data_IF_489437597874
#
_entry.id   IF_489437597874
#
_cell.length_a   1.000
_cell.length_b   1.000
_cell.length_c   1.000
_cell.angle_alpha   90.00
_cell.angle_beta   90.00
_cell.angle_gamma   90.00
#
_symmetry.space_group_name_H-M   'P 1'
#
loop_
_entity.id
_entity.type
_entity.pdbx_description
1 polymer ?
#
# COMPACT_ATOMS: atom_id res chain seq x y z
N UNK A 1 -5.53 1.85 -12.11
CA UNK A 1 -4.91 2.51 -11.30
C UNK A 1 -3.43 1.81 -11.66
N UNK A 2 -3.25 0.57 -12.31
CA UNK A 2 -1.82 -0.24 -13.33
C UNK A 2 -1.88 -0.16 -14.46
N UNK A 3 -3.34 0.07 -14.64
CA UNK A 3 -3.59 0.66 -16.38
C UNK A 3 -3.18 1.89 -16.57
N UNK A 4 -3.07 2.65 -15.77
CA UNK A 4 -2.65 4.24 -15.74
C UNK A 4 -1.53 4.36 -15.91
N UNK A 5 -0.97 3.60 -14.94
CA UNK A 5 0.43 3.71 -15.00
C UNK A 5 1.46 3.26 -16.40
N UNK A 6 0.46 2.25 -17.23
CA UNK A 6 0.51 1.42 -18.45
C UNK A 6 1.25 2.32 -19.58
N UNK A 7 -0.01 3.65 -19.61
CA UNK A 7 0.02 4.28 -20.85
C UNK A 7 1.21 5.24 -21.46
N UNK A 8 1.74 5.54 -20.11
CA UNK A 8 3.39 6.41 -20.08
C UNK A 8 4.29 6.11 -19.69
N UNK A 9 4.23 4.65 -19.74
CA UNK A 9 5.75 4.03 -19.65
C UNK A 9 6.17 3.75 -21.23
N UNK A 10 5.44 3.67 -21.99
CA UNK A 10 5.90 3.49 -23.42
C UNK A 10 6.95 4.43 -24.10
N UNK A 11 7.22 5.53 -23.23
CA UNK A 11 7.97 6.17 -24.12
C UNK A 11 9.86 6.47 -23.42
N UNK A 12 10.54 5.95 -22.50
CA UNK A 12 11.75 5.60 -22.12
C UNK A 12 12.49 4.20 -21.29
N UNK A 13 13.11 3.69 -22.08
CA UNK A 13 13.97 2.96 -21.86
C UNK A 13 13.65 1.56 -22.33
N UNK A 14 15.09 1.05 -23.00
CA UNK A 14 14.82 -0.45 -23.74
C UNK A 14 15.48 -1.93 -22.87
N UNK A 15 14.47 -2.42 -21.89
CA UNK A 15 14.91 -3.72 -21.15
C UNK A 15 13.89 -4.33 -20.37
N UNK A 16 13.61 -5.89 -20.59
CA UNK A 16 12.54 -6.52 -19.76
C UNK A 16 11.20 -5.71 -19.50
N UNK A 17 10.91 -4.82 -19.82
CA UNK A 17 9.38 -4.43 -19.46
C UNK A 17 8.27 -5.43 -19.00
N UNK A 18 7.99 -6.60 -19.80
CA UNK A 18 7.12 -6.93 -19.90
C UNK A 18 6.52 -7.48 -18.45
N UNK A 19 7.58 -8.18 -17.45
CA UNK A 19 7.47 -8.58 -16.42
C UNK A 19 7.28 -7.76 -15.31
N UNK A 20 7.24 -6.23 -15.45
CA UNK A 20 6.83 -5.41 -13.96
C UNK A 20 5.58 -4.83 -14.06
N UNK A 21 4.67 -5.00 -15.58
CA UNK A 21 3.34 -4.45 -15.66
C UNK A 21 2.33 -5.28 -14.25
N UNK A 22 2.40 -6.58 -14.51
CA UNK A 22 1.17 -6.83 -13.44
C UNK A 22 1.90 -7.52 -12.25
N UNK A 23 2.87 -6.66 -11.88
CA UNK A 23 3.87 -7.53 -11.17
C UNK A 23 3.60 -6.71 -9.11
N UNK A 24 3.53 -7.22 -8.11
CA UNK A 24 3.47 -6.70 -6.96
C UNK A 24 4.33 -6.74 -6.14
N UNK A 25 4.70 -5.72 -5.22
CA UNK A 25 5.51 -5.38 -4.21
C UNK A 25 6.67 -6.84 -4.07
N UNK A 26 6.16 -7.86 -4.19
CA UNK A 26 6.88 -9.07 -3.50
C UNK A 26 7.58 -9.21 -4.78
N UNK A 27 7.39 -9.20 -5.67
CA UNK A 27 8.33 -9.45 -7.19
C UNK A 27 9.61 -8.47 -7.10
N UNK A 28 8.91 -7.07 -7.12
CA UNK A 28 9.90 -6.09 -6.73
C UNK A 28 10.91 -5.83 -6.05
N UNK A 29 10.64 -6.85 -4.36
CA UNK A 29 11.69 -6.47 -3.56
C UNK A 29 12.78 -7.47 -3.20
N UNK A 30 12.08 -8.80 -4.49
CA UNK A 30 12.71 -10.12 -4.47
C UNK A 30 13.88 -10.01 -5.10
N UNK A 31 14.30 -8.83 -6.27
CA UNK A 31 15.05 -8.35 -7.08
C UNK A 31 16.37 -8.20 -6.29
N UNK A 32 16.46 -6.95 -5.26
CA UNK A 32 17.22 -6.15 -4.75
C UNK A 32 17.67 -6.69 -3.66
N UNK A 33 18.65 -7.62 -4.21
CA UNK A 33 19.39 -8.79 -3.67
C UNK A 33 20.98 -8.16 -3.43
N UNK A 34 21.32 -7.19 -3.35
CA UNK A 34 22.29 -6.39 -3.26
C UNK A 34 22.37 -5.96 -2.01
N UNK A 35 23.23 -5.97 -1.08
CA UNK A 35 23.38 -5.00 0.29
C UNK A 35 23.46 -3.19 0.05
N UNK A 36 21.98 -2.69 0.12
CA UNK A 36 21.76 -1.77 0.48
C UNK A 36 22.79 -1.17 1.56
N UNK A 37 23.31 0.32 1.58
CA UNK A 37 23.77 1.01 2.94
C UNK A 37 22.82 1.64 3.55
N UNK A 38 22.93 1.97 4.52
CA UNK A 38 22.31 2.74 5.24
C UNK A 38 22.73 4.30 5.14
N UNK A 39 21.75 5.38 5.12
CA UNK A 39 22.65 6.56 5.56
C UNK A 39 22.29 7.26 7.04
N UNK A 40 22.48 8.16 7.37
CA UNK A 40 22.07 8.86 8.72
C UNK A 40 21.07 10.26 7.99
N UNK A 41 19.33 10.06 8.22
CA UNK A 41 19.16 11.48 8.32
C UNK A 41 18.82 12.06 9.51
N UNK A 42 18.78 13.71 9.46
CA UNK A 42 18.24 14.09 10.38
C UNK A 42 17.04 14.44 10.16
N UNK A 43 15.94 14.88 11.10
CA UNK A 43 14.87 15.05 11.51
C UNK A 43 14.65 16.78 10.94
N UNK A 44 13.37 16.95 10.67
CA UNK A 44 12.71 18.58 9.89
C UNK A 44 12.57 18.70 11.30
N UNK A 45 12.98 19.54 12.19
CA UNK A 45 12.16 20.32 14.03
C UNK A 45 12.87 19.11 14.45
N UNK A 46 13.41 17.88 14.81
CA UNK A 46 14.25 17.75 16.04
C UNK A 46 15.56 17.33 15.53
N UNK A 47 16.30 17.56 16.59
CA UNK A 47 17.87 17.55 16.73
C UNK A 47 18.40 15.65 16.96
N UNK A 48 17.49 15.02 16.06
CA UNK A 48 17.68 13.36 16.30
C UNK A 48 18.63 13.09 14.49
N UNK A 49 19.22 12.22 14.80
CA UNK A 49 19.48 11.19 13.38
C UNK A 49 18.45 9.58 13.05
N UNK A 50 18.54 9.27 12.29
CA UNK A 50 17.82 8.09 12.13
C UNK A 50 18.17 7.56 11.07
N UNK A 51 18.73 6.64 11.20
CA UNK A 51 19.26 5.65 9.83
C UNK A 51 18.40 4.75 9.23
N UNK A 52 17.78 5.20 7.91
CA UNK A 52 16.96 5.24 6.85
C UNK A 52 18.04 4.11 5.74
N UNK A 53 17.44 3.39 5.03
CA UNK A 53 18.24 2.42 3.65
C UNK A 53 17.58 3.81 2.76
N UNK A 54 18.76 3.46 2.17
CA UNK A 54 19.08 4.21 0.76
C UNK A 54 17.99 3.96 -0.14
N UNK A 55 17.20 4.43 -0.74
CA UNK A 55 16.38 4.38 -1.58
C UNK A 55 16.92 3.72 -3.34
N UNK A 56 17.01 2.10 -2.99
CA UNK A 56 17.31 2.25 -4.61
C UNK A 56 15.70 2.06 -5.42
N UNK A 57 15.98 1.84 -6.77
CA UNK A 57 15.50 2.08 -7.79
C UNK A 57 13.69 1.34 -6.82
N UNK A 58 14.12 0.04 -6.74
CA UNK A 58 13.22 -0.95 -6.51
C UNK A 58 12.38 -0.47 -5.32
N UNK A 59 13.03 0.47 -4.21
CA UNK A 59 11.78 0.85 -2.97
C UNK A 59 11.22 2.41 -3.47
N UNK A 60 11.80 2.55 -4.54
CA UNK A 60 11.45 3.96 -5.19
C UNK A 60 10.38 3.54 -5.74
N UNK A 61 10.18 2.58 -6.77
CA UNK A 61 9.23 1.66 -7.00
C UNK A 61 7.71 1.04 -6.38
N UNK A 62 8.49 0.56 -5.43
CA UNK A 62 7.51 0.38 -4.00
C UNK A 62 6.62 1.49 -3.60
N UNK A 63 7.56 2.79 -2.95
CA UNK A 63 6.97 3.99 -2.73
C UNK A 63 5.93 4.26 -3.57
N UNK A 64 6.38 4.33 -4.79
CA UNK A 64 5.25 4.58 -6.26
C UNK A 64 3.98 4.00 -6.00
N UNK A 65 3.95 2.52 -6.15
CA UNK A 65 3.05 1.54 -5.64
C UNK A 65 1.85 2.10 -4.56
N UNK A 66 3.02 2.21 -3.50
CA UNK A 66 1.85 2.59 -2.81
C UNK A 66 1.31 3.83 -2.60
N UNK A 67 1.23 4.64 -3.61
CA UNK A 67 1.22 6.06 -3.96
C UNK A 67 1.47 6.88 -2.96
N UNK A 68 2.52 7.29 -2.13
CA UNK A 68 3.48 7.97 -1.24
C UNK A 68 4.06 8.96 -2.26
N UNK A 69 4.93 9.01 -3.49
CA UNK A 69 5.20 9.45 -4.37
C UNK A 69 5.24 9.20 -5.64
N UNK A 70 5.14 10.40 -6.30
CA UNK A 70 4.79 10.58 -7.67
C UNK A 70 5.95 10.18 -8.73
N UNK A 71 5.13 9.92 -9.64
CA UNK A 71 6.32 9.21 -11.06
C UNK A 71 6.93 10.19 -11.49
N UNK A 72 8.65 10.43 -11.68
CA UNK A 72 9.43 10.87 -12.03
C UNK A 72 9.65 12.32 -11.30
N UNK A 73 8.88 12.61 -9.97
CA UNK A 73 9.45 13.55 -8.77
C UNK A 73 10.53 12.83 -8.65
N UNK A 74 11.32 13.94 -7.18
CA UNK A 74 12.42 13.65 -6.20
C UNK A 74 11.28 13.11 -5.27
N UNK A 75 11.93 12.42 -4.62
CA UNK A 75 11.15 11.18 -3.55
C UNK A 75 10.37 12.16 -2.31
N UNK A 76 9.50 13.20 -2.79
CA UNK A 76 8.97 14.35 -2.49
C UNK A 76 7.25 13.72 -1.72
N UNK A 77 7.00 13.04 -0.85
CA UNK A 77 5.55 12.99 -0.08
C UNK A 77 5.06 14.26 -0.13
N UNK A 78 5.36 15.42 -0.51
CA UNK A 78 4.21 16.70 0.11
C UNK A 78 2.69 16.95 -0.76
N UNK A 79 2.94 16.27 -2.45
CA UNK A 79 1.46 15.94 -3.05
C UNK A 79 1.19 15.25 -2.47
N UNK A 80 1.42 13.79 -1.91
CA UNK A 80 0.36 12.98 -1.54
C UNK A 80 -0.20 13.25 -0.20
N UNK A 81 0.42 13.77 0.70
CA UNK A 81 -0.26 14.70 2.05
C UNK A 81 -0.73 15.89 1.96
N UNK A 82 -1.01 16.59 0.90
CA UNK A 82 -1.50 17.79 0.51
C UNK A 82 -3.29 16.57 0.21
N UNK A 83 -2.93 15.65 -0.56
CA UNK A 83 -4.03 15.26 -1.05
C UNK A 83 -4.72 14.46 0.14
N UNK A 84 -4.51 14.05 0.78
CA UNK A 84 -4.75 13.51 2.60
C UNK A 84 -5.50 14.45 3.00
N UNK A 85 -5.04 15.89 3.62
CA UNK A 85 -5.25 17.48 4.33
C UNK A 85 -6.68 17.52 3.21
N UNK A 86 -6.55 17.48 2.06
CA UNK A 86 -8.22 17.35 1.46
C UNK A 86 -9.17 17.09 1.32
N UNK A 87 -8.62 15.57 1.64
CA UNK A 87 -9.73 14.67 1.79
C UNK A 87 -10.24 14.46 3.45
N UNK A 88 -9.35 15.31 4.55
CA UNK A 88 -9.85 15.72 5.76
C UNK A 88 -9.26 14.53 6.39
N UNK A 89 -8.34 13.74 5.75
CA UNK A 89 -7.78 12.49 6.26
C UNK A 89 -6.24 13.15 7.42
N UNK A 90 -6.19 13.60 8.09
CA UNK A 90 -5.35 14.52 9.18
C UNK A 90 -4.49 13.47 9.65
N UNK A 91 -4.68 12.47 10.67
CA UNK A 91 -4.39 11.92 11.13
C UNK A 91 -3.04 10.55 10.17
N UNK A 92 -4.12 10.35 9.47
CA UNK A 92 -2.67 9.60 7.86
C UNK A 92 -2.37 10.27 7.33
N UNK A 93 -2.22 11.69 6.83
CA UNK A 93 -1.40 12.75 6.42
C UNK A 93 -0.61 12.34 7.48
N UNK A 94 -0.60 13.24 9.02
CA UNK A 94 0.34 13.86 9.88
C UNK A 94 1.16 12.43 10.38
N UNK A 95 1.00 10.77 10.34
CA UNK A 95 1.58 10.03 10.84
C UNK A 95 2.38 9.81 8.75
N UNK A 96 2.20 10.09 8.13
CA UNK A 96 2.70 9.83 7.05
C UNK A 96 3.65 10.66 6.62
N UNK A 97 3.94 12.15 7.05
CA UNK A 97 4.57 13.42 7.32
C UNK A 97 5.75 12.96 8.27
N UNK A 98 5.32 11.99 9.56
CA UNK A 98 6.31 11.74 10.73
C UNK A 98 7.36 10.55 9.90
N UNK A 99 6.35 9.69 9.18
CA UNK A 99 7.62 9.10 8.88
C UNK A 99 8.64 9.05 7.66
N UNK A 100 8.59 10.55 6.55
CA UNK A 100 9.15 11.17 6.13
C UNK A 100 9.98 12.01 6.96
N UNK A 101 9.81 11.81 8.46
CA UNK A 101 11.13 12.08 9.10
C UNK A 101 10.70 14.01 9.30
N UNK A 102 9.14 14.51 9.10
CA UNK A 102 9.20 15.82 8.90
C UNK A 102 7.99 16.09 10.40
N UNK A 103 8.70 16.11 11.33
CA UNK A 103 7.81 16.46 12.48
C UNK A 103 7.45 17.82 12.86
N UNK A 104 7.90 18.36 11.99
CA UNK A 104 7.13 19.87 12.19
C UNK A 104 5.97 19.90 11.15
N UNK A 105 5.77 19.43 9.76
CA UNK A 105 4.91 19.08 9.27
C UNK A 105 3.83 18.33 9.87
N UNK A 106 4.12 17.35 10.23
CA UNK A 106 2.90 16.48 11.47
C UNK A 106 2.24 17.39 12.34
N UNK A 107 2.70 18.09 12.94
CA UNK A 107 2.57 19.03 14.39
C UNK A 107 1.39 20.30 13.55
N UNK A 108 1.81 20.52 11.85
CA UNK A 108 1.35 21.31 11.19
C UNK A 108 0.04 21.17 10.91
N UNK A 109 -0.01 19.63 10.16
CA UNK A 109 -1.53 19.09 9.87
C UNK A 109 -2.01 18.88 10.80
N UNK A 110 -1.73 18.26 12.37
CA UNK A 110 -2.35 18.13 13.55
C UNK A 110 -3.24 19.15 13.52
N UNK A 111 -2.63 20.24 13.78
CA UNK A 111 -3.31 21.59 14.29
C UNK A 111 -3.98 22.32 13.48
N UNK A 112 -4.38 22.35 11.78
CA UNK A 112 -4.70 22.10 10.96
C UNK A 112 -6.20 21.48 11.23
N UNK A 113 -6.42 19.93 11.05
CA UNK A 113 -7.67 19.22 11.16
C UNK A 113 -7.74 19.74 13.02
N UNK A 114 -7.04 19.98 13.80
CA UNK A 114 -7.53 19.94 15.57
C UNK A 114 -8.65 21.51 15.39
N UNK A 115 -8.35 22.21 14.26
CA UNK A 115 -8.96 23.71 13.75
C UNK A 115 -9.93 23.53 13.31
N UNK A 116 -10.64 22.62 12.50
CA UNK A 116 -11.51 22.23 11.58
C UNK A 116 -12.61 21.59 12.33
N UNK A 117 -13.66 22.37 12.22
CA UNK A 117 -14.92 21.71 12.67
C UNK A 117 -15.82 20.13 12.66
N UNK A 118 -14.89 19.47 11.96
CA UNK A 118 -15.00 17.56 12.29
C UNK A 118 -13.55 17.19 12.34
N UNK A 119 -13.00 18.12 13.25
CA UNK A 119 -11.70 17.63 13.94
C UNK A 119 -11.51 16.83 15.51
N UNK A 120 -10.82 15.95 15.50
CA UNK A 120 -10.69 15.47 16.94
C UNK A 120 -9.63 16.27 18.07
N UNK A 121 -10.16 16.24 19.02
CA UNK A 121 -9.45 16.94 20.47
C UNK A 121 -8.09 16.09 20.59
N UNK A 122 -8.13 14.87 20.16
CA UNK A 122 -6.89 14.04 20.21
C UNK A 122 -6.06 14.48 19.28
N UNK A 123 -6.22 15.19 18.13
CA UNK A 123 -5.13 15.74 17.08
C UNK A 123 -4.39 16.67 18.05
N UNK A 124 -4.57 17.63 18.84
CA UNK A 124 -4.01 18.51 19.48
C UNK A 124 -2.86 17.99 20.55
N UNK A 125 -3.89 16.89 21.42
CA UNK A 125 -3.20 15.86 22.49
C UNK A 125 -1.61 15.17 21.17
N UNK A 126 -1.60 15.00 20.91
CA UNK A 126 -0.72 13.81 19.99
C UNK A 126 0.31 15.37 19.36
N UNK A 127 -0.40 16.56 18.79
CA UNK A 127 0.31 17.55 18.20
C UNK A 127 1.62 18.10 19.59
N UNK A 128 0.78 18.87 20.71
CA UNK A 128 1.70 18.78 22.07
C UNK A 128 2.62 17.35 22.37
N UNK A 129 2.04 16.61 22.49
CA UNK A 129 3.04 15.65 22.73
C UNK A 129 4.53 15.19 21.41
N UNK A 130 4.68 15.47 20.45
CA UNK A 130 5.14 15.14 19.48
C UNK A 130 6.17 16.10 19.49
N UNK A 131 5.60 17.77 20.02
CA UNK A 131 6.15 18.57 19.97
C UNK A 131 7.70 18.66 20.85
N UNK A 132 6.94 17.89 22.19
CA UNK A 132 8.20 17.59 23.40
C UNK A 132 9.04 16.52 23.21
N UNK A 133 8.43 15.38 21.81
CA UNK A 133 9.82 14.65 21.85
C UNK A 133 11.14 14.46 22.46
N UNK A 134 11.68 13.82 22.97
CA UNK A 134 12.99 13.98 23.48
C UNK A 134 13.58 12.44 23.23
N UNK A 135 15.06 12.49 22.97
CA UNK A 135 16.08 11.06 22.38
C UNK A 135 16.15 10.14 23.66
N UNK A 136 15.93 10.59 25.28
CA UNK A 136 16.56 9.76 25.88
C UNK A 136 15.40 8.73 26.48
N UNK A 137 16.06 7.78 26.21
CA UNK A 137 15.34 6.72 26.34
C UNK A 137 14.47 6.12 27.38
N UNK A 138 14.71 6.93 28.41
CA UNK A 138 14.14 6.54 29.88
C UNK A 138 12.83 7.25 30.49
N UNK A 139 13.02 8.85 29.12
CA UNK A 139 12.19 10.30 30.02
C UNK A 139 11.13 9.56 30.25
N UNK A 140 9.96 10.44 31.40
CA UNK A 140 8.89 10.56 31.28
C UNK A 140 7.99 10.78 30.19
N UNK A 141 8.02 11.33 29.08
CA UNK A 141 7.88 11.59 27.98
C UNK A 141 7.49 10.03 27.25
N UNK A 142 7.88 8.85 27.07
CA UNK A 142 8.23 7.78 26.61
C UNK A 142 7.04 6.98 27.84
N UNK A 143 7.05 7.05 28.95
CA UNK A 143 5.92 6.74 29.52
C UNK A 143 4.69 7.04 29.18
N UNK A 144 4.50 8.67 29.10
CA UNK A 144 3.12 9.28 28.99
C UNK A 144 2.83 8.90 27.64
N UNK A 145 3.62 8.45 26.83
CA UNK A 145 3.25 7.97 24.95
C UNK A 145 2.95 6.52 25.04
N UNK A 146 3.29 5.52 26.25
CA UNK A 146 2.74 4.45 26.11
C UNK A 146 1.14 4.89 26.42
N UNK A 147 0.91 5.62 27.54
CA UNK A 147 -0.18 5.36 28.25
C UNK A 147 -1.65 5.93 27.05
N UNK A 148 -0.51 7.06 26.52
CA UNK A 148 -1.48 7.77 25.52
C UNK A 148 -2.02 6.89 24.19
N UNK A 149 -0.78 6.16 23.81
CA UNK A 149 -1.14 4.79 22.91
C UNK A 149 -2.26 4.36 23.23
N UNK A 150 -2.62 4.16 24.91
CA UNK A 150 -3.69 2.43 25.07
C UNK A 150 -5.46 3.49 25.01
N UNK A 151 -5.05 4.99 25.22
CA UNK A 151 -6.59 5.26 25.15
C UNK A 151 -7.03 6.27 24.05
N UNK A 152 -6.01 6.19 22.74
CA UNK A 152 -6.18 6.23 20.97
C UNK A 152 -7.04 5.52 20.48
N UNK A 153 -8.19 5.89 19.67
CA UNK A 153 -8.99 5.39 19.08
C UNK A 153 -8.28 4.84 17.42
N UNK A 154 -8.05 6.01 17.11
CA UNK A 154 -6.82 6.21 16.17
C UNK A 154 -6.14 5.20 15.60
N UNK A 155 -5.81 4.47 14.41
CA UNK A 155 -4.99 4.15 14.40
C UNK A 155 -3.63 4.62 13.98
N UNK A 156 -3.73 5.62 13.27
CA UNK A 156 -2.55 6.26 12.67
C UNK A 156 -1.86 7.22 13.85
N UNK A 157 -2.85 7.72 15.16
CA UNK A 157 -1.81 8.56 16.39
C UNK A 157 -1.61 7.38 16.96
N UNK A 158 -1.86 6.12 17.01
CA UNK A 158 -1.14 4.94 17.87
C UNK A 158 0.04 4.91 17.32
N UNK A 159 0.28 4.26 16.04
CA UNK A 159 1.38 4.58 14.91
C UNK A 159 2.57 5.53 14.92
N UNK A 160 2.17 6.55 15.18
CA UNK A 160 3.07 7.74 15.77
C UNK A 160 3.85 7.73 16.82
N UNK A 161 3.29 7.26 17.70
CA UNK A 161 3.91 7.17 18.74
C UNK A 161 4.56 5.85 19.15
N UNK A 162 4.48 4.86 18.67
CA UNK A 162 5.34 3.62 18.24
C UNK A 162 6.54 3.80 17.71
N UNK A 163 6.35 4.58 16.52
CA UNK A 163 7.40 5.20 15.70
C UNK A 163 8.37 5.51 16.43
N UNK A 164 7.66 7.05 17.69
CA UNK A 164 8.93 7.46 17.86
C UNK A 164 9.41 6.91 19.01
N UNK A 165 8.72 5.93 19.63
CA UNK A 165 9.25 5.08 20.60
C UNK A 165 10.40 3.84 20.23
N UNK A 166 10.13 3.61 19.42
CA UNK A 166 11.07 2.04 18.74
C UNK A 166 11.82 2.39 18.83
N UNK A 167 12.73 1.36 18.90
CA UNK A 167 14.25 1.11 18.25
C UNK A 167 14.65 1.07 16.94
N UNK A 168 16.12 1.43 16.33
CA UNK A 168 16.29 1.18 14.86
C UNK A 168 16.04 0.14 14.76
N UNK A 169 15.13 -0.39 13.65
CA UNK A 169 14.89 -1.64 12.66
C UNK A 169 14.39 -2.56 13.57
N UNK A 170 13.55 -2.00 15.17
CA UNK A 170 12.52 -2.80 15.65
C UNK A 170 11.08 -2.13 15.63
N UNK A 171 10.83 -2.01 14.47
CA UNK A 171 9.58 -1.15 13.96
C UNK A 171 7.64 -2.10 14.02
N UNK A 172 7.75 -3.06 14.84
CA UNK A 172 6.30 -4.22 15.17
C UNK A 172 5.56 -3.44 15.40
N UNK A 173 5.65 -2.35 16.55
CA UNK A 173 4.19 -1.69 16.43
C UNK A 173 3.55 -0.44 15.41
N UNK A 174 4.35 -0.30 14.60
CA UNK A 174 4.45 0.06 13.05
C UNK A 174 3.31 -0.53 11.81
N UNK A 175 4.31 -1.86 11.96
CA UNK A 175 4.40 -2.81 10.90
C UNK A 175 2.74 -3.80 11.22
N UNK A 176 2.53 -4.12 12.30
CA UNK A 176 1.72 -5.34 12.64
C UNK A 176 0.46 -4.81 13.27
N UNK A 177 0.22 -3.36 13.47
CA UNK A 177 -1.08 -2.34 13.19
C UNK A 177 -1.79 -2.84 12.15
N UNK A 178 -2.99 -3.41 12.18
CA UNK A 178 -4.01 -3.89 10.94
C UNK A 178 -4.97 -3.27 10.73
N UNK A 179 -5.07 -2.27 11.29
CA UNK A 179 -6.02 -1.33 11.19
C UNK A 179 -5.54 0.10 10.12
N UNK A 180 -4.23 0.16 10.21
CA UNK A 180 -3.45 1.11 9.04
C UNK A 180 -3.18 0.26 7.71
N UNK A 181 -3.49 1.21 6.63
CA UNK A 181 -3.52 0.91 5.54
C UNK A 181 -2.41 -0.27 5.06
N UNK A 182 -2.49 -1.26 4.36
CA UNK A 182 -1.07 -2.40 3.77
C UNK A 182 -0.31 -1.38 2.83
N UNK A 183 -0.85 -0.25 2.33
CA UNK A 183 -0.22 0.56 1.59
C UNK A 183 0.97 1.71 2.23
N UNK A 184 0.79 1.83 3.22
CA UNK A 184 0.87 2.91 4.54
C UNK A 184 2.16 1.73 5.21
N UNK A 185 1.72 0.77 5.34
CA UNK A 185 2.66 0.20 6.38
C UNK A 185 4.15 -0.69 5.40
N UNK A 186 3.49 -1.15 4.20
CA UNK A 186 4.27 -1.20 3.18
C UNK A 186 5.93 -0.22 2.64
N UNK A 187 5.02 0.46 2.59
CA UNK A 187 5.87 2.45 2.17
C UNK A 187 6.38 2.59 3.72
N UNK A 188 6.80 2.33 4.74
CA UNK A 188 6.90 2.80 5.88
C UNK A 188 8.32 1.24 5.86
N UNK A 189 8.26 0.06 5.61
CA UNK A 189 9.07 -1.00 5.51
C UNK A 189 9.78 -0.53 4.27
N UNK A 190 9.58 -0.22 3.18
CA UNK A 190 10.46 0.09 2.61
C UNK A 190 11.50 1.11 2.71
N UNK A 191 11.12 1.98 3.46
CA UNK A 191 12.45 3.36 4.13
C UNK A 191 12.72 2.83 4.86
N UNK A 192 12.50 1.80 6.20
CA UNK A 192 13.12 1.76 7.34
C UNK A 192 13.47 0.63 7.85
N UNK A 193 13.19 -0.76 7.39
CA UNK A 193 13.43 -2.04 7.26
C UNK A 193 14.87 -2.37 6.04
N UNK A 194 16.07 -3.11 6.76
CA UNK A 194 17.16 -4.13 5.72
C UNK A 194 16.54 -4.36 4.43
N UNK A 195 17.14 -4.93 4.13
CA UNK A 195 16.51 -5.99 2.89
C UNK A 195 16.55 -7.14 3.02
N UNK A 196 17.15 -7.79 4.00
CA UNK A 196 16.63 -9.51 4.77
C UNK A 196 15.33 -9.15 5.27
N UNK A 197 15.53 -7.83 6.50
CA UNK A 197 13.91 -7.89 7.26
C UNK A 197 12.73 -7.77 6.28
N UNK A 198 12.83 -6.82 5.21
CA UNK A 198 11.68 -6.19 3.97
C UNK A 198 11.24 -7.66 3.45
N UNK A 199 12.27 -8.65 3.21
CA UNK A 199 12.07 -9.37 1.95
C UNK A 199 11.59 -10.47 3.43
N UNK A 200 11.44 -10.25 4.31
CA UNK A 200 10.92 -11.50 5.23
C UNK A 200 9.37 -10.48 5.68
N UNK A 201 9.22 -10.08 6.05
CA UNK A 201 8.27 -8.83 6.47
C UNK A 201 7.06 -9.13 4.73
N UNK A 202 7.57 -8.77 3.94
CA UNK A 202 6.82 -8.88 2.58
C UNK A 202 6.48 -9.98 2.57
N UNK A 203 7.24 -11.11 2.32
CA UNK A 203 6.90 -12.55 2.49
C UNK A 203 5.48 -12.97 3.15
N UNK A 204 5.75 -12.61 4.52
CA UNK A 204 4.84 -12.74 5.75
C UNK A 204 3.42 -12.23 5.45
N UNK A 205 3.26 -10.67 5.35
CA UNK A 205 2.82 -9.64 4.85
C UNK A 205 1.63 -10.44 3.63
N UNK A 206 2.39 -11.18 2.75
CA UNK A 206 1.71 -11.52 1.24
C UNK A 206 0.78 -12.97 1.74
N UNK A 207 1.68 -13.81 2.32
CA UNK A 207 0.71 -14.83 3.26
C UNK A 207 -0.18 -14.44 3.93
N UNK A 208 -0.25 -13.78 4.83
CA UNK A 208 -1.46 -13.35 5.64
C UNK A 208 -3.17 -12.60 4.60
N UNK A 209 -2.55 -11.99 3.72
CA UNK A 209 -3.24 -11.46 3.08
C UNK A 209 -3.92 -12.42 1.72
N UNK A 210 -2.82 -13.20 1.75
CA UNK A 210 -3.97 -14.16 0.73
C UNK A 210 -4.78 -15.22 1.64
N UNK A 211 -4.24 -15.73 2.99
CA UNK A 211 -5.22 -16.55 3.78
C UNK A 211 -6.30 -15.75 3.82
N UNK A 212 -6.44 -13.99 4.67
CA UNK A 212 -7.39 -13.54 4.96
C UNK A 212 -8.06 -13.27 3.80
N UNK A 213 -8.26 -13.42 2.39
CA UNK A 213 -8.89 -13.36 1.08
C UNK A 213 -8.81 -11.66 0.68
N UNK A 214 -8.35 -10.95 1.44
CA UNK A 214 -8.39 -9.38 1.36
C UNK A 214 -7.30 -8.43 0.42
N UNK A 215 -8.26 -7.97 -0.41
CA UNK A 215 -7.90 -7.30 -1.81
C UNK A 215 -6.65 -6.58 -1.43
N UNK A 216 -6.80 -5.67 -0.64
CA UNK A 216 -5.64 -4.71 -0.11
C UNK A 216 -4.30 -5.87 -0.35
N UNK A 217 -3.93 -6.92 -0.80
CA UNK A 217 -3.25 -7.62 -0.61
C UNK A 217 -2.37 -7.29 -2.62
N UNK A 218 -3.68 -7.53 -3.48
CA UNK A 218 -2.78 -7.06 -4.85
C UNK A 218 -2.15 -5.96 -5.04
N UNK A 219 -1.67 -5.50 -3.60
CA UNK A 219 -0.49 -4.33 -3.93
C UNK A 219 0.85 -5.36 -4.23
N UNK A 220 0.83 -6.34 -3.04
CA UNK A 220 2.04 -7.54 -2.53
C UNK A 220 2.05 -8.25 -3.91
N UNK A 221 1.05 -9.22 -4.60
CA UNK A 221 0.85 -10.48 -5.08
C UNK A 221 0.90 -9.98 -6.84
N UNK A 222 0.64 -8.50 -7.46
CA UNK A 222 0.22 -8.07 -8.20
C UNK A 222 -1.20 -9.08 -8.34
N UNK A 223 -1.53 -8.65 -10.05
CA UNK A 223 -2.40 -9.96 -10.61
C UNK A 223 -1.33 -11.16 -11.33
N UNK A 224 -0.83 -11.69 -10.27
CA UNK A 224 0.29 -13.03 -11.20
C UNK A 224 -0.59 -14.04 -10.33
N UNK A 225 0.27 -15.31 -10.52
CA UNK A 225 -0.39 -16.28 -10.01
C UNK A 225 -0.76 -16.46 -8.51
N UNK A 226 0.40 -15.50 -8.07
CA UNK A 226 0.10 -15.25 -6.00
C UNK A 226 -1.29 -14.31 -6.23
N UNK A 227 -1.32 -13.75 -7.14
CA UNK A 227 -2.77 -12.99 -7.36
C UNK A 227 -4.07 -13.55 -7.66
N UNK A 228 -3.94 -14.96 -8.10
CA UNK A 228 -4.70 -15.67 -8.24
C UNK A 228 -5.28 -16.30 -6.91
N UNK A 229 -4.55 -16.85 -6.12
CA UNK A 229 -4.71 -17.72 -4.76
C UNK A 229 -4.84 -16.61 -3.93
N UNK A 230 -4.34 -15.04 -3.96
CA UNK A 230 -5.22 -14.18 -3.45
C UNK A 230 -6.41 -13.85 -3.58
N UNK A 231 -7.21 -13.91 -4.89
CA UNK A 231 -8.41 -13.57 -5.51
C UNK A 231 -9.36 -15.14 -5.11
N UNK A 232 -8.89 -16.65 -5.12
CA UNK A 232 -9.46 -17.54 -4.91
C UNK A 232 -10.05 -17.71 -2.88
N UNK A 233 -8.92 -17.51 -2.20
CA UNK A 233 -9.35 -16.91 -1.31
C UNK A 233 -10.58 -15.81 -0.57
N UNK A 234 -10.61 -14.60 -1.66
CA UNK A 234 -11.69 -13.93 -1.46
C UNK A 234 -13.00 -14.32 -2.00
N UNK A 235 -13.06 -15.02 -3.01
CA UNK A 235 -13.97 -15.68 -3.70
C UNK A 235 -14.52 -16.10 -2.20
N UNK A 236 -14.25 -17.48 -2.03
CA UNK A 236 -14.07 -18.83 -1.34
C UNK A 236 -15.23 -18.08 -0.25
N UNK A 237 -14.22 -16.61 0.33
CA UNK A 237 -15.28 -15.97 1.35
C UNK A 237 -16.27 -15.36 0.97
N UNK A 238 -16.34 -14.76 0.08
CA UNK A 238 -17.84 -13.89 -0.44
C UNK A 238 -18.37 -13.76 -1.30
N UNK A 239 -18.39 -14.96 -2.26
CA UNK A 239 -18.77 -15.77 -3.56
C UNK A 239 -18.94 -14.62 -4.47
N UNK A 240 -18.04 -13.72 -4.13
CA UNK A 240 -17.80 -12.54 -5.48
C UNK A 240 -17.33 -12.85 -6.28
N UNK A 241 -17.57 -13.80 -7.31
CA UNK A 241 -17.29 -13.99 -8.77
C UNK A 241 -16.90 -12.57 -9.53
N UNK A 242 -17.91 -11.58 -9.48
CA UNK A 242 -17.99 -10.82 -10.21
C UNK A 242 -16.13 -9.76 -10.05
N UNK A 243 -16.15 -9.35 -9.05
CA UNK A 243 -15.03 -8.60 -8.22
C UNK A 243 -13.81 -9.49 -9.25
N UNK A 244 -13.71 -10.43 -8.83
CA UNK A 244 -12.47 -11.83 -9.28
C UNK A 244 -12.60 -11.71 -10.48
N UNK A 245 -13.50 -11.99 -11.18
CA UNK A 245 -13.40 -12.10 -12.82
C UNK A 245 -13.17 -10.69 -13.48
N UNK A 246 -13.51 -9.56 -13.15
CA UNK A 246 -12.98 -8.43 -13.63
C UNK A 246 -11.76 -7.77 -13.56
N UNK A 247 -11.41 -7.75 -12.36
CA UNK A 247 -10.41 -7.61 -11.84
C UNK A 247 -9.24 -8.40 -12.84
N UNK A 248 -9.07 -9.75 -12.59
CA UNK A 248 -8.61 -10.94 -13.23
C UNK A 248 -8.04 -10.64 -15.00
N UNK A 249 -9.78 -10.58 -15.29
CA UNK A 249 -9.59 -9.87 -17.04
C UNK A 249 -9.77 -8.43 -17.36
N UNK A 250 -9.33 -7.99 -16.58
CA UNK A 250 -8.38 -6.16 -17.06
C UNK A 250 -7.04 -6.42 -16.48
N UNK A 251 -6.82 -6.76 -15.74
CA UNK A 251 -5.77 -6.34 -15.07
C UNK A 251 -4.37 -7.89 -15.09
N UNK A 252 -4.69 -8.91 -15.81
CA UNK A 252 -3.97 -10.17 -15.78
C UNK A 252 -3.11 -10.09 -17.09
N UNK A 253 -2.09 -10.82 -16.91
CA UNK A 253 -1.56 -11.38 -18.75
C UNK A 253 -1.96 -12.57 -19.00
N UNK A 254 -1.64 -13.00 -20.48
CA UNK A 254 -2.88 -13.75 -20.74
C UNK A 254 -2.58 -15.28 -20.39
N UNK A 255 -1.09 -15.52 -19.72
CA UNK A 255 -0.91 -16.85 -18.99
C UNK A 255 -1.77 -16.79 -17.76
N UNK A 256 -2.13 -15.97 -16.84
CA UNK A 256 -2.90 -16.20 -15.65
C UNK A 256 -4.45 -15.93 -16.18
N UNK A 257 -4.76 -15.32 -17.15
CA UNK A 257 -5.76 -15.50 -17.59
C UNK A 257 -6.57 -16.63 -17.88
N UNK A 258 -5.83 -17.72 -18.71
CA UNK A 258 -5.83 -19.06 -18.68
C UNK A 258 -5.64 -20.06 -17.48
N UNK A 259 -5.51 -19.74 -16.09
CA UNK A 259 -6.04 -20.34 -15.16
C UNK A 259 -7.40 -20.50 -15.13
N UNK A 260 -7.06 -22.02 -14.72
CA UNK A 260 -8.96 -22.96 -14.78
C UNK A 260 -9.53 -22.00 -13.35
N UNK A 261 -8.83 -21.50 -12.44
CA UNK A 261 -9.63 -21.18 -11.45
C UNK A 261 -10.29 -19.59 -12.31
N UNK A 262 -9.37 -18.83 -12.94
CA UNK A 262 -10.23 -17.77 -13.36
C UNK A 262 -11.03 -18.13 -14.13
N UNK A 263 -10.89 -18.96 -15.18
CA UNK A 263 -11.79 -19.13 -16.24
C UNK A 263 -13.21 -19.43 -15.36
N UNK A 264 -12.72 -20.28 -14.40
CA UNK A 264 -13.98 -20.70 -13.57
C UNK A 264 -15.01 -19.31 -13.08
N UNK A 265 -14.38 -18.85 -12.36
CA UNK A 265 -15.06 -17.41 -11.91
C UNK A 265 -15.65 -16.28 -13.36
N UNK A 266 -14.81 -16.24 -14.53
CA UNK A 266 -15.46 -15.73 -15.36
C UNK A 266 -16.62 -16.27 -15.87
N UNK A 267 -16.90 -17.52 -16.28
CA UNK A 267 -17.89 -18.35 -16.85
C UNK A 267 -19.08 -18.08 -15.56
N UNK A 268 -18.92 -18.30 -14.15
CA UNK A 268 -20.20 -17.95 -13.56
C UNK A 268 -20.52 -16.75 -13.13
N UNK A 269 -19.40 -15.56 -13.42
CA UNK A 269 -19.82 -14.77 -13.56
C UNK A 269 -21.13 -14.26 -15.00
N UNK A 270 -20.33 -14.80 -15.76
CA UNK A 270 -21.27 -14.64 -17.33
C UNK A 270 -22.74 -15.69 -16.70
N UNK A 271 -22.67 -16.84 -16.47
CA UNK A 271 -23.93 -17.23 -15.91
C UNK A 271 -24.87 -16.13 -14.83
N UNK A 272 -24.42 -15.97 -14.07
CA UNK A 272 -24.95 -15.08 -13.20
C UNK A 272 -25.94 -13.64 -13.84
N UNK A 273 -25.25 -13.05 -14.57
CA UNK A 273 -25.65 -12.07 -15.17
C UNK A 273 -26.88 -12.64 -16.36
N UNK A 274 -26.80 -13.89 -16.36
CA UNK A 274 -27.68 -14.61 -17.92
C UNK A 274 -29.04 -14.76 -16.94
N UNK A 275 -28.82 -15.50 -15.28
CA UNK A 275 -29.69 -15.77 -14.57
C UNK A 275 -30.54 -14.35 -14.19
N UNK A 276 -30.06 -13.66 -13.99
CA UNK A 276 -30.37 -12.50 -13.42
C UNK A 276 -31.11 -11.40 -15.00
N UNK A 277 -31.11 -12.01 -15.84
CA UNK A 277 -31.50 -11.35 -17.02
C UNK A 277 -30.85 -9.88 -17.65
N UNK A 278 -29.74 -9.63 -17.00
CA UNK A 278 -28.24 -8.61 -17.68
C UNK A 278 -28.20 -9.06 -18.66
N UNK A 279 -28.83 -9.05 -19.94
CA UNK A 279 -27.99 -9.28 -21.20
C UNK A 279 -27.70 -8.27 -21.96
N UNK A 280 -27.86 -7.15 -21.12
CA UNK A 280 -26.87 -6.08 -22.10
C UNK A 280 -25.26 -6.10 -21.21
N UNK A 281 -25.36 -6.07 -19.96
CA UNK A 281 -24.13 -6.34 -19.46
C UNK A 281 -23.55 -7.22 -19.16
N UNK A 282 -24.21 -8.71 -19.47
CA UNK A 282 -23.19 -10.11 -19.92
C UNK A 282 -23.06 -10.01 -21.60
N UNK A 283 -23.65 -9.00 -22.64
CA UNK A 283 -22.90 -8.77 -23.66
C UNK A 283 -21.80 -7.84 -23.89
N UNK A 284 -21.88 -6.22 -22.85
CA UNK A 284 -20.66 -5.86 -22.69
C UNK A 284 -19.10 -6.32 -21.98
N UNK A 285 -19.89 -7.16 -21.36
CA UNK A 285 -18.73 -8.13 -20.47
C UNK A 285 -17.91 -9.05 -21.86
N UNK A 286 -18.39 -9.82 -22.42
CA UNK A 286 -17.99 -11.07 -23.49
C UNK A 286 -17.48 -9.67 -24.65
N UNK A 287 -17.81 -8.88 -24.96
CA UNK A 287 -17.24 -7.40 -26.30
C UNK A 287 -15.91 -7.36 -25.29
N UNK A 288 -15.80 -7.06 -23.94
CA UNK A 288 -14.56 -6.58 -23.83
C UNK A 288 -13.55 -7.85 -23.37
N UNK A 289 -13.90 -9.08 -22.91
CA UNK A 289 -13.65 -10.30 -23.40
C UNK A 289 -12.58 -10.69 -24.04
N UNK A 290 -13.60 -10.43 -25.69
CA UNK A 290 -13.07 -10.84 -26.49
C UNK A 290 -12.17 -9.40 -27.63
N UNK A 291 -12.06 -8.57 -26.68
CA UNK A 291 -10.80 -7.53 -27.46
C UNK A 291 -9.43 -7.96 -26.67
N UNK A 292 -9.74 -8.60 -25.36
CA UNK A 292 -8.37 -8.59 -24.78
C UNK A 292 -7.76 -10.22 -24.91
N UNK A 293 -8.76 -11.38 -25.37
CA UNK A 293 -8.42 -12.72 -26.02
C UNK A 293 -9.01 -13.06 -27.17
N UNK A 294 -8.31 -12.73 -28.30
CA UNK A 294 -9.38 -13.27 -29.63
C UNK A 294 -9.57 -14.18 -29.52
N UNK A 295 -9.33 -15.18 -29.03
CA UNK A 295 -9.40 -16.66 -29.32
C UNK A 295 -10.65 -17.11 -28.61
N UNK A 296 -11.35 -16.24 -27.68
CA UNK A 296 -12.63 -15.97 -27.27
C UNK A 296 -13.83 -15.57 -27.59
N UNK A 297 -13.31 -15.88 -28.72
CA UNK A 297 -14.75 -15.39 -29.94
C UNK A 297 -15.63 -16.77 -30.22
N UNK A 298 -16.67 -15.85 -29.48
CA UNK A 298 -17.90 -17.33 -29.87
C UNK A 298 -17.63 -17.45 -31.56
N UNK A 299 -18.14 -18.47 -31.73
CA UNK A 299 -18.29 -18.98 -33.34
C UNK A 299 -19.51 -18.14 -33.66
N UNK A 300 -19.33 -17.74 -35.09
CA UNK A 300 -20.71 -16.83 -35.61
C UNK A 300 -21.35 -17.73 -35.95
N UNK A 301 -22.87 -17.81 -35.16
CA UNK A 301 -23.57 -18.85 -35.48
C UNK A 301 -24.39 -18.45 -37.23
#
# INVERSE_FOLDING_TARGET
FMKQYTEDMDQKSPGNKGSLVYAGIKSIVKSSLGMVESSRHSWSGLDKQTDIQNLNEERILALQLCGWIKKGTDADVGPFLNSLVQEEEWERAAAVALFNLDIRRAIQILNEGASSEKGDLNLNVVAMALSGCTDEKNSLWREMCSTLRLQLNNPYLCVMFAFLTSETGSYDGVLYENKVAVRDRVAFACKFLSDSQLNRYIEKLTNEMKEAGNLEGILLTGLTKDGVDLMESYVDRTGDVQTASYCMLQGSPLDVLKDERVQYWIENYRNLLDAWRFWHKRAEFDIHRSKLDPSSKPLAQ
#
